data_IF_350954994684
#
_entry.id   IF_350954994684
#
_cell.length_a   1.000
_cell.length_b   1.000
_cell.length_c   1.000
_cell.angle_alpha   90.00
_cell.angle_beta   90.00
_cell.angle_gamma   90.00
#
_symmetry.space_group_name_H-M   'P 1'
#
loop_
_entity.id
_entity.type
_entity.pdbx_description
1 polymer ?
#
# COMPACT_ATOMS: atom_id res chain seq x y z
N UNK A 1 5.98 10.84 17.52
CA UNK A 1 6.12 9.25 18.14
C UNK A 1 7.05 8.45 17.01
N UNK A 2 8.10 7.93 18.28
CA UNK A 2 8.89 6.76 17.16
C UNK A 2 8.14 5.46 17.00
N UNK A 3 7.90 5.15 15.88
CA UNK A 3 7.19 3.78 15.75
C UNK A 3 8.23 2.72 16.62
N UNK A 4 7.83 2.13 17.16
CA UNK A 4 9.04 0.77 17.55
C UNK A 4 8.34 -0.34 16.41
N UNK A 5 9.66 -0.85 16.18
CA UNK A 5 9.82 -1.70 15.11
C UNK A 5 9.62 -3.19 15.93
N UNK A 6 8.25 -3.64 15.37
CA UNK A 6 7.70 -5.05 16.12
C UNK A 6 9.04 -6.30 15.33
N UNK A 7 9.07 -6.82 16.35
CA UNK A 7 9.95 -8.49 16.09
C UNK A 7 8.80 -9.17 15.75
N UNK A 8 9.39 -10.12 15.07
CA UNK A 8 8.51 -11.13 13.83
C UNK A 8 7.71 -12.09 14.88
N UNK A 9 8.01 -12.34 16.33
CA UNK A 9 7.11 -12.98 17.04
C UNK A 9 5.97 -12.38 17.59
N UNK A 10 5.91 -11.03 17.94
CA UNK A 10 5.25 -9.91 18.62
C UNK A 10 3.54 -10.28 17.91
N UNK A 11 2.48 -10.54 18.48
CA UNK A 11 0.99 -10.61 18.02
C UNK A 11 0.82 -9.07 18.13
N UNK A 12 0.56 -8.60 16.99
CA UNK A 12 0.35 -7.03 17.09
C UNK A 12 -1.81 -7.32 17.64
N UNK A 13 -1.84 -6.40 18.23
CA UNK A 13 -3.51 -6.69 18.61
C UNK A 13 -4.70 -5.83 17.84
N UNK A 14 -5.40 -6.74 17.74
CA UNK A 14 -6.97 -5.90 17.05
C UNK A 14 -6.80 -4.42 16.74
N UNK A 15 -6.67 -4.07 18.03
CA UNK A 15 -6.72 -2.43 18.22
C UNK A 15 -5.98 -1.83 17.48
N UNK A 16 -4.56 -2.55 17.02
CA UNK A 16 -3.31 -1.38 16.52
C UNK A 16 -3.70 -1.43 15.09
N UNK A 17 -4.32 -3.21 15.01
CA UNK A 17 -4.81 -3.56 13.04
C UNK A 17 -6.20 -2.23 12.48
N UNK A 18 -6.80 -2.36 13.77
CA UNK A 18 -8.07 -1.55 13.53
C UNK A 18 -7.42 0.24 13.30
N UNK A 19 -6.37 -0.08 14.25
CA UNK A 19 -6.16 1.70 14.24
C UNK A 19 -5.60 1.99 12.38
N UNK A 20 -4.67 0.76 11.90
CA UNK A 20 -3.82 1.26 10.74
C UNK A 20 -5.10 1.05 9.43
N UNK A 21 -6.28 0.00 9.20
CA UNK A 21 -7.37 0.08 8.58
C UNK A 21 -8.35 1.64 8.79
N UNK A 22 -8.26 2.15 9.95
CA UNK A 22 -8.84 3.89 10.34
C UNK A 22 -8.32 4.40 8.98
N UNK A 23 -6.39 4.92 9.54
CA UNK A 23 -5.53 5.43 9.15
C UNK A 23 -5.77 5.50 7.14
N UNK A 24 -5.85 4.12 6.85
CA UNK A 24 -5.77 3.48 5.66
C UNK A 24 -7.44 4.25 4.81
N UNK A 25 -8.06 4.30 5.70
CA UNK A 25 -9.75 4.28 4.91
C UNK A 25 -9.86 5.47 4.02
N UNK A 26 -9.25 6.78 4.65
CA UNK A 26 -9.13 8.15 3.66
C UNK A 26 -8.89 7.56 2.39
N UNK A 27 -7.62 7.00 1.97
CA UNK A 27 -7.04 7.34 0.42
C UNK A 27 -7.80 6.25 -0.03
N UNK A 28 -8.55 7.02 -1.32
CA UNK A 28 -9.23 6.71 -2.33
C UNK A 28 -8.34 6.00 -3.70
N UNK A 29 -8.59 4.48 -3.13
CA UNK A 29 -7.94 3.27 -3.78
C UNK A 29 -8.15 2.92 -5.52
N UNK A 30 -7.44 2.84 -6.50
CA UNK A 30 -7.99 2.01 -7.56
C UNK A 30 -7.42 0.87 -8.19
N UNK A 31 -7.16 0.48 -9.24
CA UNK A 31 -6.46 -0.47 -9.45
C UNK A 31 -4.73 0.50 -9.89
N UNK A 32 -4.84 1.30 -10.18
CA UNK A 32 -3.66 2.39 -10.42
C UNK A 32 -3.89 3.92 -9.99
N UNK A 33 -2.76 4.61 -9.75
CA UNK A 33 -3.20 5.91 -9.08
C UNK A 33 -2.57 6.69 -7.81
N UNK A 34 -2.70 7.63 -7.50
CA UNK A 34 -2.16 7.98 -6.32
C UNK A 34 -2.48 7.15 -4.93
N UNK A 35 -3.18 6.70 -4.89
CA UNK A 35 -4.47 6.20 -3.86
C UNK A 35 -3.38 4.97 -3.39
N UNK A 36 -3.60 4.30 -4.13
CA UNK A 36 -2.39 3.02 -4.08
C UNK A 36 -1.13 3.34 -3.90
N UNK A 37 -0.63 4.33 -4.52
CA UNK A 37 0.79 4.50 -3.53
C UNK A 37 0.79 5.11 -2.60
N UNK A 38 0.12 6.05 -2.23
CA UNK A 38 0.05 7.19 -0.70
C UNK A 38 0.31 5.21 0.13
N UNK A 39 -1.44 4.18 -0.05
CA UNK A 39 -1.55 3.10 0.80
C UNK A 39 0.06 2.32 0.99
N UNK A 40 0.66 2.04 -0.41
CA UNK A 40 1.68 1.12 -0.21
C UNK A 40 2.87 1.52 0.08
N UNK A 41 2.62 3.28 0.26
CA UNK A 41 3.86 4.00 1.47
C UNK A 41 3.68 4.08 2.96
N UNK A 42 2.69 3.70 3.02
CA UNK A 42 1.87 3.75 4.31
C UNK A 42 2.75 2.52 5.05
N UNK A 43 2.37 1.22 4.21
CA UNK A 43 2.35 -0.27 4.14
C UNK A 43 3.92 -0.76 4.38
N UNK A 44 4.95 -0.01 3.84
CA UNK A 44 6.43 -0.13 3.57
C UNK A 44 6.76 0.30 4.85
N UNK A 45 6.23 1.46 5.54
CA UNK A 45 6.65 2.21 6.68
C UNK A 45 6.54 0.84 7.97
N UNK A 46 5.06 0.36 8.01
CA UNK A 46 5.47 -0.35 8.62
C UNK A 46 5.89 -1.73 8.82
N UNK A 47 6.45 -2.43 7.28
CA UNK A 47 6.87 -3.58 7.20
C UNK A 47 8.37 -3.54 6.22
N UNK A 48 8.98 -3.43 7.51
CA UNK A 48 10.38 -3.24 6.83
C UNK A 48 10.69 -4.49 5.73
N UNK A 49 11.05 -4.55 4.65
CA UNK A 49 11.56 -5.19 3.36
C UNK A 49 10.31 -5.39 2.28
N UNK A 50 8.97 -4.74 2.59
CA UNK A 50 7.97 -4.86 1.76
C UNK A 50 8.77 -3.80 0.30
N UNK A 51 8.95 -4.40 -0.70
CA UNK A 51 9.38 -3.95 -1.75
C UNK A 51 8.27 -3.15 -2.83
N UNK A 52 8.17 -2.09 -3.44
CA UNK A 52 7.22 -1.14 -4.05
C UNK A 52 7.73 -1.51 -5.31
N UNK A 53 7.21 -2.18 -6.22
CA UNK A 53 7.70 -1.64 -7.97
C UNK A 53 6.73 -1.00 -8.75
N UNK A 54 6.76 -0.30 -9.67
CA UNK A 54 6.16 0.57 -10.34
C UNK A 54 6.44 0.05 -12.09
N UNK A 55 5.47 -0.51 -12.44
CA UNK A 55 5.27 -0.98 -14.01
C UNK A 55 4.37 0.20 -15.10
N UNK A 56 5.14 0.08 -16.04
CA UNK A 56 4.57 1.28 -17.25
C UNK A 56 3.41 0.91 -17.98
N UNK A 57 2.45 1.82 -17.91
CA UNK A 57 1.15 1.88 -18.67
C UNK A 57 1.92 1.05 -20.51
N UNK A 58 0.91 0.17 -20.93
CA UNK A 58 1.25 -0.51 -21.84
C UNK A 58 1.94 -1.64 -22.21
N UNK A 59 2.76 -2.11 -20.92
CA UNK A 59 3.80 -3.14 -20.38
C UNK A 59 2.58 -4.36 -20.82
N UNK A 60 3.04 -5.51 -21.63
CA UNK A 60 2.42 -6.49 -22.08
C UNK A 60 2.68 -7.65 -20.60
N UNK A 61 1.41 -8.20 -19.80
CA UNK A 61 1.45 -8.52 -18.99
C UNK A 61 0.56 -10.93 -19.14
N UNK A 62 1.43 -11.08 -19.84
CA UNK A 62 0.33 -12.25 -20.32
C UNK A 62 -0.56 -11.78 -21.25
N UNK A 63 -1.41 -11.92 -21.04
CA UNK A 63 -2.83 -11.61 -21.82
C UNK A 63 -3.01 -10.58 -21.87
N UNK A 64 -2.36 -9.72 -20.65
CA UNK A 64 -3.27 -8.72 -20.03
C UNK A 64 -2.12 -7.28 -20.47
N UNK A 65 -2.77 -6.00 -20.44
CA UNK A 65 -1.86 -4.99 -20.73
C UNK A 65 -1.94 -4.29 -19.70
N UNK A 66 -1.02 -3.46 -18.73
CA UNK A 66 -0.95 -2.74 -17.61
C UNK A 66 -1.84 -1.11 -18.19
N UNK A 67 -2.53 -1.49 -17.31
CA UNK A 67 -3.54 0.22 -17.45
C UNK A 67 -2.96 1.59 -17.63
N UNK A 68 -3.87 2.26 -18.55
CA UNK A 68 -3.38 3.90 -17.90
C UNK A 68 -3.65 3.78 -16.45
N UNK A 69 -2.80 5.22 -16.02
CA UNK A 69 -2.75 5.57 -14.68
C UNK A 69 -4.10 6.62 -14.31
N UNK A 70 -5.00 5.81 -13.31
CA UNK A 70 -6.50 6.72 -13.33
C UNK A 70 -5.95 7.63 -11.91
N UNK A 71 -6.34 9.10 -12.37
CA UNK A 71 -6.39 9.79 -10.83
C UNK A 71 -7.80 10.77 -10.99
N UNK A 72 -8.51 10.71 -9.81
CA UNK A 72 -9.21 11.35 -9.49
C UNK A 72 -9.05 12.80 -8.97
N UNK A 73 -10.40 13.48 -9.03
CA UNK A 73 -9.95 14.91 -8.92
C UNK A 73 -11.52 15.72 -8.81
#
# INVERSE_FOLDING_TARGET
MKQEIFESSDIVSGDVMYGWARDLFGFCRSLTGPGVRETLSYLTDLTPGLTTHSVATGTKAFDWSVPEEWTIR
#
